data_IF_800525806599
#
_entry.id   IF_800525806599
#
_cell.length_a   1.000
_cell.length_b   1.000
_cell.length_c   1.000
_cell.angle_alpha   90.00
_cell.angle_beta   90.00
_cell.angle_gamma   90.00
#
_symmetry.space_group_name_H-M   'P 1'
#
loop_
_entity.id
_entity.type
_entity.pdbx_description
1 polymer ?
#
# COMPACT_ATOMS: atom_id res chain seq x y z
N UNK A 1 -14.36 -4.99 1.82
CA UNK A 1 -13.79 -3.84 2.04
C UNK A 1 -13.28 -3.31 0.63
N UNK A 2 -12.55 -1.81 0.21
CA UNK A 2 -12.27 -1.31 -0.81
C UNK A 2 -11.36 -0.92 -0.79
N UNK A 3 -10.27 -0.51 -2.05
CA UNK A 3 -8.96 -0.41 -1.77
C UNK A 3 -8.68 1.26 -1.70
N UNK A 4 -8.12 1.22 -0.42
CA UNK A 4 -8.08 3.00 -0.21
C UNK A 4 -7.48 3.73 -1.37
N UNK A 5 -6.92 3.37 -2.93
CA UNK A 5 -6.37 4.28 -3.41
C UNK A 5 -7.32 4.20 -4.80
N UNK A 6 -7.44 2.82 -4.99
CA UNK A 6 -8.14 2.85 -6.71
C UNK A 6 -9.89 2.48 -6.40
N UNK A 7 -10.37 2.71 -5.02
CA UNK A 7 -12.01 2.10 -4.70
C UNK A 7 -12.20 0.42 -4.95
N UNK A 8 -11.26 -0.13 -5.53
CA UNK A 8 -11.39 -1.90 -6.07
C UNK A 8 -12.02 -2.40 -5.04
N UNK A 9 -13.36 -3.35 -5.15
CA UNK A 9 -13.59 -3.87 -4.18
C UNK A 9 -12.70 -5.01 -4.02
N UNK A 10 -12.91 -5.74 -2.66
CA UNK A 10 -11.57 -6.79 -2.70
C UNK A 10 -12.82 -8.09 -2.68
N UNK A 11 -12.19 -8.96 -3.46
CA UNK A 11 -12.53 -10.13 -3.69
C UNK A 11 -11.56 -11.35 -3.29
N UNK A 12 -12.50 -12.47 -3.65
CA UNK A 12 -11.86 -13.54 -2.94
C UNK A 12 -10.63 -13.79 -3.42
N UNK A 13 -9.40 -14.76 -1.74
CA UNK A 13 -7.73 -14.51 -2.47
C UNK A 13 -6.89 -13.62 -3.31
N UNK A 14 -7.75 -12.86 -3.25
CA UNK A 14 -6.45 -11.80 -3.26
C UNK A 14 -5.95 -11.01 -2.73
N UNK A 15 -4.33 -10.49 -2.79
CA UNK A 15 -3.57 -10.12 -2.10
C UNK A 15 -4.47 -8.41 -1.51
N UNK A 16 -3.72 -8.48 -0.05
CA UNK A 16 -4.09 -7.18 0.28
C UNK A 16 -3.04 -6.89 1.45
N UNK A 17 -2.93 -5.51 1.16
CA UNK A 17 -1.96 -4.69 2.79
C UNK A 17 -2.70 -3.68 3.63
N UNK A 18 -2.60 -3.75 4.51
CA UNK A 18 -3.03 -2.63 5.89
C UNK A 18 -1.91 -1.97 6.25
N UNK A 19 -2.14 -1.06 7.09
CA UNK A 19 -0.92 -0.06 6.85
C UNK A 19 0.15 -1.04 8.23
N UNK A 20 -0.14 -1.69 8.98
CA UNK A 20 0.58 -2.79 10.02
C UNK A 20 1.52 -3.82 9.45
N UNK A 21 1.09 -4.58 8.40
CA UNK A 21 1.58 -5.26 7.28
C UNK A 21 2.99 -4.40 6.41
N UNK A 22 2.50 -3.07 6.49
CA UNK A 22 3.56 -2.41 5.65
C UNK A 22 4.59 -1.81 6.42
N UNK A 23 4.28 -1.79 7.64
CA UNK A 23 5.04 -1.01 8.41
C UNK A 23 6.24 -1.87 8.57
N UNK A 24 5.54 -3.81 8.89
CA UNK A 24 6.46 -4.94 9.57
C UNK A 24 7.13 -5.15 8.23
N UNK A 25 6.72 -4.79 6.80
CA UNK A 25 7.52 -5.61 5.49
C UNK A 25 8.22 -4.58 4.60
N UNK A 26 7.99 -3.41 4.83
CA UNK A 26 8.74 -2.52 3.98
C UNK A 26 9.61 -1.37 4.89
N UNK A 27 10.74 -1.06 4.29
CA UNK A 27 11.63 0.24 4.89
C UNK A 27 10.37 1.78 5.21
N UNK A 28 11.19 2.74 5.85
CA UNK A 28 10.83 3.88 5.70
C UNK A 28 10.76 4.69 4.84
N UNK A 29 11.20 4.50 3.81
CA UNK A 29 11.03 4.62 2.34
C UNK A 29 9.76 4.93 1.88
N UNK A 30 9.32 3.87 1.81
CA UNK A 30 7.91 3.25 1.30
C UNK A 30 6.84 3.50 2.45
N UNK A 31 7.01 3.50 3.90
CA UNK A 31 6.32 3.66 5.16
C UNK A 31 5.81 5.45 4.70
N UNK A 32 7.10 6.53 4.35
CA UNK A 32 6.91 7.38 3.99
C UNK A 32 5.98 8.30 2.68
N UNK A 33 5.96 7.61 2.02
CA UNK A 33 5.18 7.94 0.92
C UNK A 33 3.62 8.23 1.10
N UNK A 34 3.48 9.37 0.77
CA UNK A 34 1.96 10.29 0.80
C UNK A 34 0.81 8.96 1.21
N UNK A 35 0.29 8.06 0.09
CA UNK A 35 -0.45 7.38 0.16
C UNK A 35 -0.42 6.37 1.69
N UNK A 36 0.57 5.88 2.04
CA UNK A 36 0.79 4.98 2.92
C UNK A 36 0.70 5.71 4.57
N UNK A 37 1.68 7.28 4.47
CA UNK A 37 1.59 7.98 5.62
C UNK A 37 -0.71 8.31 5.82
N UNK A 38 -1.22 8.10 5.00
CA UNK A 38 -2.71 8.50 4.84
C UNK A 38 -3.49 7.44 5.13
N UNK A 39 -3.05 5.97 5.40
CA UNK A 39 -3.82 5.08 5.71
C UNK A 39 -4.10 4.81 7.16
N UNK A 40 -5.11 4.78 7.41
CA UNK A 40 -5.77 4.28 8.83
C UNK A 40 -5.50 2.54 9.02
N UNK A 41 -5.78 2.16 10.17
CA UNK A 41 -5.58 0.58 10.66
C UNK A 41 -6.88 -0.04 10.07
N UNK A 42 -7.42 0.64 9.55
CA UNK A 42 -8.31 -0.18 9.05
C UNK A 42 -8.65 -0.13 7.06
N UNK A 43 -7.74 1.08 6.75
CA UNK A 43 -7.65 0.63 5.32
C UNK A 43 -7.05 -0.28 5.18
N UNK A 44 -6.99 -0.64 3.64
CA UNK A 44 -6.77 -1.67 3.04
C UNK A 44 -5.88 -1.25 1.19
N UNK A 45 -4.71 -1.67 1.09
CA UNK A 45 -4.40 -1.41 -0.42
C UNK A 45 -4.13 -3.01 -1.18
N UNK A 46 -4.77 -2.90 -2.26
CA UNK A 46 -4.83 -4.09 -3.15
C UNK A 46 -3.26 -4.08 -3.71
N UNK A 47 -2.84 -5.52 -4.11
CA UNK A 47 -1.78 -5.34 -4.76
C UNK A 47 -1.39 -4.59 -5.70
N UNK A 48 -1.50 -4.14 -6.70
CA UNK A 48 -1.65 -3.82 -8.13
C UNK A 48 -1.60 -2.39 -7.37
N UNK A 49 -1.82 -1.72 -6.34
CA UNK A 49 -1.60 -0.68 -5.60
C UNK A 49 -0.29 0.02 -4.99
N UNK A 50 -0.21 -1.64 -4.45
CA UNK A 50 1.05 -1.25 -3.77
C UNK A 50 2.18 -1.80 -4.69
N UNK A 51 2.17 -2.63 -5.62
CA UNK A 51 3.43 -2.42 -6.83
C UNK A 51 3.65 -0.84 -7.31
N UNK A 52 2.72 -0.05 -7.30
CA UNK A 52 2.60 0.99 -8.01
C UNK A 52 3.29 2.29 -7.22
N UNK A 53 3.07 1.88 -5.72
CA UNK A 53 3.93 2.67 -4.86
C UNK A 53 5.48 2.57 -4.24
N UNK A 54 5.83 1.26 -4.67
CA UNK A 54 6.45 0.70 -4.90
C UNK A 54 7.82 1.08 -5.64
N UNK A 55 7.07 1.12 -6.87
CA UNK A 55 7.82 1.29 -8.37
C UNK A 55 8.52 2.75 -8.72
N UNK A 56 7.12 3.92 -7.93
CA UNK A 56 7.36 5.17 -7.35
C UNK A 56 8.62 5.48 -7.03
N UNK A 57 8.73 5.02 -5.54
CA UNK A 57 9.01 5.04 -4.48
C UNK A 57 10.81 4.41 -5.22
N UNK A 58 10.95 3.46 -5.67
CA UNK A 58 12.31 2.97 -6.68
C UNK A 58 12.98 3.70 -7.52
N UNK A 59 11.52 4.62 -8.19
CA UNK A 59 12.79 5.98 -9.18
C UNK A 59 13.06 6.91 -8.53
N UNK A 60 13.28 6.63 -7.21
CA UNK A 60 13.51 7.76 -6.11
C UNK A 60 14.74 7.56 -5.63
N UNK A 61 14.96 6.17 -5.69
CA UNK A 61 15.86 6.01 -4.65
C UNK A 61 17.61 6.01 -5.50
N UNK A 62 17.78 6.89 -6.28
CA UNK A 62 18.78 6.95 -7.21
C UNK A 62 19.72 8.11 -6.21
#
# INVERSE_FOLDING_TARGET
MNCFVCSKKKEDFEVWSNKIVISATYDSKVQDHDVIRKLSEHDVICHDCMQKILDDVDKTRV
#
